data_IF_729495670057
#
_entry.id   IF_729495670057
#
_cell.length_a   1.000
_cell.length_b   1.000
_cell.length_c   1.000
_cell.angle_alpha   90.00
_cell.angle_beta   90.00
_cell.angle_gamma   90.00
#
_symmetry.space_group_name_H-M   'P 1'
#
loop_
_entity.id
_entity.type
_entity.pdbx_description
1 polymer ?
#
# COMPACT_ATOMS: atom_id res chain seq x y z
N UNK A 1 -62.05 49.78 11.22
CA UNK A 1 -62.02 48.32 11.72
C UNK A 1 -61.05 48.05 10.42
N UNK A 2 -60.53 47.19 10.53
CA UNK A 2 -59.76 45.97 9.36
C UNK A 2 -60.07 46.75 7.77
N UNK A 3 -58.71 46.32 6.81
CA UNK A 3 -57.67 45.53 6.66
C UNK A 3 -57.60 46.19 4.85
N UNK A 4 -55.84 46.06 4.78
CA UNK A 4 -55.28 46.15 3.74
C UNK A 4 -54.99 44.51 2.94
N UNK A 5 -54.53 44.14 1.45
CA UNK A 5 -53.89 45.17 1.36
C UNK A 5 -53.45 45.21 -0.06
N UNK A 6 -52.08 45.75 -0.92
CA UNK A 6 -52.07 46.48 -1.81
C UNK A 6 -51.49 45.31 -2.57
N UNK A 7 -51.25 45.83 -4.30
CA UNK A 7 -50.74 45.12 -5.58
C UNK A 7 -50.18 46.19 -6.29
N UNK A 8 -49.37 45.93 -6.79
CA UNK A 8 -48.31 46.57 -8.39
C UNK A 8 -47.93 47.86 -8.48
N UNK A 9 -46.94 48.00 -8.43
CA UNK A 9 -46.24 48.98 -8.90
C UNK A 9 -44.61 48.71 -9.71
N UNK A 10 -45.13 48.86 -11.38
CA UNK A 10 -44.20 48.69 -12.73
C UNK A 10 -43.44 50.09 -12.79
N UNK A 11 -41.75 49.57 -12.81
CA UNK A 11 -40.88 50.82 -12.79
C UNK A 11 -39.70 50.01 -13.71
N UNK A 12 -39.86 50.59 -15.09
CA UNK A 12 -39.12 50.54 -16.43
C UNK A 12 -38.33 51.67 -15.95
N UNK A 13 -36.83 51.41 -16.26
CA UNK A 13 -36.06 52.74 -16.43
C UNK A 13 -34.94 52.52 -17.11
N UNK A 14 -35.03 53.10 -18.17
CA UNK A 14 -34.40 53.54 -19.32
C UNK A 14 -32.50 53.38 -19.64
N UNK A 15 -32.31 52.95 -21.15
CA UNK A 15 -31.22 53.22 -21.31
C UNK A 15 -29.52 53.74 -21.14
N UNK A 16 -28.90 53.60 -21.76
CA UNK A 16 -27.56 54.09 -22.21
C UNK A 16 -26.46 54.53 -20.91
N UNK A 17 -25.09 54.21 -21.04
CA UNK A 17 -24.39 54.68 -22.52
C UNK A 17 -23.33 53.45 -22.28
N UNK A 18 -22.39 53.25 -23.72
CA UNK A 18 -21.06 52.96 -23.85
C UNK A 18 -20.42 51.68 -23.58
N UNK A 19 -20.83 50.71 -24.39
CA UNK A 19 -19.88 49.69 -24.45
C UNK A 19 -18.40 50.21 -25.41
N UNK A 20 -17.22 50.13 -24.68
CA UNK A 20 -16.18 50.72 -25.45
C UNK A 20 -15.37 48.73 -25.20
N UNK A 21 -15.20 47.72 -25.97
CA UNK A 21 -15.18 46.27 -25.64
C UNK A 21 -13.19 46.22 -26.13
N UNK A 22 -12.85 46.16 -24.83
CA UNK A 22 -11.21 45.46 -25.65
C UNK A 22 -11.01 44.44 -24.50
N UNK A 23 -11.58 43.14 -24.93
CA UNK A 23 -11.31 42.21 -23.71
C UNK A 23 -10.27 41.68 -24.75
N UNK A 24 -9.38 42.44 -24.20
CA UNK A 24 -8.34 41.27 -24.46
C UNK A 24 -7.97 40.00 -24.00
N UNK A 25 -8.27 38.93 -24.23
CA UNK A 25 -8.41 37.28 -24.00
C UNK A 25 -6.88 36.97 -23.68
N UNK A 26 -6.42 37.44 -22.63
CA UNK A 26 -5.10 36.97 -21.79
C UNK A 26 -5.94 35.65 -21.80
N UNK A 27 -5.52 34.53 -22.59
CA UNK A 27 -5.68 33.38 -22.21
C UNK A 27 -4.58 32.71 -21.28
N UNK A 28 -5.23 32.42 -20.14
CA UNK A 28 -4.85 31.58 -19.17
C UNK A 28 -4.27 30.80 -19.17
N UNK A 29 -2.96 30.48 -20.29
CA UNK A 29 -2.35 28.82 -19.78
C UNK A 29 -2.42 28.40 -18.55
N UNK A 30 -3.25 27.69 -18.23
CA UNK A 30 -2.82 26.79 -17.30
C UNK A 30 -2.18 25.60 -17.31
N UNK A 31 -0.94 25.67 -17.11
CA UNK A 31 0.17 24.99 -17.07
C UNK A 31 -0.20 23.03 -16.25
N UNK A 32 -0.91 22.59 -17.01
CA UNK A 32 -1.14 21.07 -16.09
C UNK A 32 -0.16 20.79 -15.82
N UNK A 33 0.43 20.69 -14.80
CA UNK A 33 1.45 19.97 -14.25
C UNK A 33 1.03 18.96 -14.37
N UNK A 34 1.83 17.88 -15.47
CA UNK A 34 1.54 16.18 -14.93
C UNK A 34 1.69 15.90 -13.93
N UNK A 35 0.98 15.46 -12.78
CA UNK A 35 1.74 14.98 -11.42
C UNK A 35 1.64 13.57 -11.54
N UNK A 36 3.38 14.05 -11.84
CA UNK A 36 3.97 12.84 -11.46
C UNK A 36 3.41 12.66 -9.87
N UNK A 37 2.72 11.40 -9.90
CA UNK A 37 2.66 10.94 -8.89
C UNK A 37 3.90 10.92 -7.92
N UNK A 38 4.27 11.85 -6.86
CA UNK A 38 5.22 11.43 -6.03
C UNK A 38 4.51 10.50 -5.37
N UNK A 39 5.49 9.45 -4.92
CA UNK A 39 4.93 9.02 -3.64
C UNK A 39 4.84 9.82 -2.43
N UNK A 40 3.79 9.23 -1.81
CA UNK A 40 3.73 10.16 -0.62
C UNK A 40 5.00 10.59 0.51
N UNK A 41 5.25 11.60 0.60
CA UNK A 41 6.32 11.94 1.07
C UNK A 41 6.25 12.90 2.18
N UNK A 42 6.47 12.40 3.16
CA UNK A 42 6.27 13.45 4.48
C UNK A 42 7.34 14.66 4.79
N UNK A 43 8.44 13.89 4.73
CA UNK A 43 10.06 14.67 4.97
C UNK A 43 11.12 13.88 5.02
N UNK A 44 12.18 13.88 5.07
CA UNK A 44 13.06 13.55 5.35
C UNK A 44 13.56 12.76 6.32
N UNK A 45 12.40 13.43 8.00
CA UNK A 45 12.63 13.01 9.22
C UNK A 45 11.82 11.54 8.77
N UNK A 46 11.12 11.42 8.23
CA UNK A 46 9.50 10.64 7.86
C UNK A 46 10.14 9.53 7.72
N UNK A 47 11.64 9.22 6.94
CA UNK A 47 12.34 8.44 6.15
C UNK A 47 12.97 7.33 7.43
N UNK A 48 12.62 7.73 8.36
CA UNK A 48 12.94 6.56 9.97
C UNK A 48 12.22 5.71 9.84
N UNK A 49 10.50 5.75 9.19
CA UNK A 49 9.55 4.77 9.56
C UNK A 49 9.36 4.58 7.58
N UNK A 50 9.83 4.64 7.08
CA UNK A 50 10.14 4.24 5.26
C UNK A 50 11.56 3.61 4.96
N UNK A 51 12.05 2.61 5.65
CA UNK A 51 13.22 1.78 5.43
C UNK A 51 12.14 0.22 4.97
N UNK A 52 11.92 0.17 3.80
CA UNK A 52 11.99 -1.28 3.55
C UNK A 52 12.44 -2.70 3.66
N UNK A 53 13.75 -2.10 3.81
CA UNK A 53 14.81 -3.34 4.21
C UNK A 53 14.33 -4.00 5.80
N UNK A 54 14.02 -2.95 6.48
CA UNK A 54 13.88 -3.30 7.71
C UNK A 54 12.38 -3.90 7.88
N UNK A 55 11.15 -4.07 6.60
CA UNK A 55 10.06 -4.64 6.83
C UNK A 55 10.63 -5.98 6.18
N UNK A 56 11.19 -6.26 5.53
CA UNK A 56 11.20 -7.49 4.52
C UNK A 56 12.77 -8.57 5.19
N UNK A 57 13.43 -8.05 5.46
CA UNK A 57 14.62 -8.76 6.24
C UNK A 57 15.07 -8.78 7.19
N UNK A 58 13.65 -9.16 8.08
CA UNK A 58 13.28 -10.06 9.72
C UNK A 58 13.54 -11.33 10.28
N UNK A 59 13.97 -12.29 8.86
CA UNK A 59 14.07 -13.31 9.04
C UNK A 59 12.78 -14.10 9.47
N UNK A 60 11.29 -13.56 9.18
CA UNK A 60 10.34 -14.42 9.02
C UNK A 60 9.32 -13.60 7.94
N UNK A 61 7.92 -14.56 7.46
CA UNK A 61 7.35 -14.32 6.45
C UNK A 61 6.70 -12.57 6.69
N UNK A 62 5.96 -11.69 5.86
CA UNK A 62 5.72 -10.93 6.03
C UNK A 62 4.17 -10.99 5.16
N UNK A 63 3.39 -10.75 6.00
CA UNK A 63 1.84 -11.38 5.43
C UNK A 63 1.29 -9.75 4.73
N UNK A 64 0.70 -10.00 3.76
CA UNK A 64 -0.41 -9.28 3.68
C UNK A 64 -2.29 -8.92 4.37
N UNK A 65 -1.84 -8.40 4.99
CA UNK A 65 -3.47 -8.04 6.19
C UNK A 65 -4.55 -8.20 5.31
N UNK A 66 -4.02 -6.72 4.40
CA UNK A 66 -5.61 -5.77 3.84
C UNK A 66 -4.90 -5.45 2.62
N UNK A 67 -5.70 -5.61 1.65
CA UNK A 67 -5.54 -4.67 0.22
C UNK A 67 -6.34 -4.43 -0.27
N UNK A 68 -6.79 -2.94 -1.35
CA UNK A 68 -7.31 -2.19 -1.43
C UNK A 68 -8.35 -2.56 -2.61
N UNK A 69 -7.81 -3.80 -2.97
CA UNK A 69 -8.14 -4.82 -4.41
C UNK A 69 -8.24 -6.03 -4.10
N UNK A 70 -8.99 -6.82 -4.45
CA UNK A 70 -9.53 -8.09 -4.43
C UNK A 70 -8.56 -9.18 -5.25
N UNK A 71 -7.88 -9.33 -6.34
CA UNK A 71 -8.25 -9.50 -7.46
C UNK A 71 -6.41 -9.26 -7.41
N UNK A 72 -5.25 -10.40 -7.44
CA UNK A 72 -3.78 -9.80 -7.65
C UNK A 72 -3.25 -10.87 -8.69
N UNK A 73 -2.50 -11.31 -9.92
CA UNK A 73 -2.11 -11.52 -10.55
C UNK A 73 -0.78 -12.08 -10.08
N UNK A 74 -0.39 -11.23 -9.11
CA UNK A 74 0.82 -11.86 -8.50
C UNK A 74 1.19 -12.52 -7.55
N UNK A 75 -0.03 -13.18 -7.10
CA UNK A 75 -0.21 -13.81 -6.38
C UNK A 75 -1.84 -14.79 -6.57
N UNK A 76 -1.80 -15.17 -7.93
CA UNK A 76 -2.64 -16.25 -8.57
C UNK A 76 -3.81 -15.94 -8.69
N UNK A 77 -4.14 -14.59 -8.80
CA UNK A 77 -5.50 -13.92 -9.08
C UNK A 77 -6.50 -13.79 -7.85
N UNK A 78 -7.09 -15.20 -7.50
CA UNK A 78 -7.61 -15.27 -6.38
C UNK A 78 -7.34 -15.70 -4.87
N UNK A 79 -5.80 -15.76 -5.16
CA UNK A 79 -4.85 -16.11 -3.80
C UNK A 79 -5.27 -16.02 -3.00
N UNK A 80 -5.18 -16.65 -1.48
CA UNK A 80 -5.49 -16.45 -0.07
C UNK A 80 -3.97 -16.23 0.87
N UNK A 81 -3.98 -15.64 1.84
CA UNK A 81 -2.76 -15.52 2.51
C UNK A 81 -1.41 -15.28 2.02
N UNK A 82 -1.75 -14.43 1.65
CA UNK A 82 -0.57 -13.86 0.66
C UNK A 82 0.62 -13.33 1.24
N UNK A 83 1.87 -13.26 1.40
CA UNK A 83 3.53 -13.10 1.98
C UNK A 83 4.44 -12.76 1.45
N UNK A 84 5.50 -11.93 1.84
CA UNK A 84 6.79 -12.03 0.85
C UNK A 84 7.61 -12.23 1.97
N UNK A 85 8.86 -12.91 1.33
CA UNK A 85 9.93 -13.26 2.09
C UNK A 85 11.29 -13.53 1.36
N UNK A 86 12.25 -12.22 1.83
CA UNK A 86 13.70 -12.64 0.96
C UNK A 86 14.32 -14.01 1.15
N UNK A 87 14.69 -14.73 -0.19
CA UNK A 87 15.22 -16.22 0.50
C UNK A 87 16.14 -15.91 1.81
N UNK A 88 15.99 -17.20 2.60
CA UNK A 88 16.38 -17.04 3.94
C UNK A 88 18.03 -16.57 3.77
N UNK A 89 18.95 -16.95 3.01
CA UNK A 89 20.36 -16.51 3.14
C UNK A 89 20.65 -15.58 1.99
N UNK A 90 19.63 -14.34 2.31
CA UNK A 90 20.01 -13.18 1.33
C UNK A 90 20.19 -12.43 2.62
N UNK A 91 21.51 -11.32 2.57
CA UNK A 91 21.18 -10.17 3.04
C UNK A 91 20.60 -8.61 2.15
N UNK A 92 20.37 -7.96 2.64
CA UNK A 92 19.89 -6.32 2.12
C UNK A 92 20.73 -5.74 1.12
N UNK A 93 20.80 -6.36 0.09
CA UNK A 93 22.01 -5.98 -0.82
C UNK A 93 20.71 -5.13 -2.34
N UNK A 94 20.87 -4.29 -2.85
CA UNK A 94 20.37 -3.92 -4.26
C UNK A 94 19.37 -4.89 -4.90
N UNK A 95 19.68 -6.20 -4.72
CA UNK A 95 18.98 -7.26 -5.67
C UNK A 95 19.41 -8.44 -5.15
N UNK A 96 18.12 -9.44 -4.77
CA UNK A 96 17.76 -10.19 -4.55
C UNK A 96 16.77 -11.41 -4.72
N UNK A 97 16.49 -11.95 -4.31
CA UNK A 97 15.46 -13.41 -4.80
C UNK A 97 14.66 -13.42 -3.52
N UNK A 98 13.13 -13.06 -4.06
CA UNK A 98 11.68 -13.14 -3.04
C UNK A 98 10.97 -13.92 -2.87
N UNK A 99 11.05 -14.82 -1.77
CA UNK A 99 9.55 -16.09 -2.03
C UNK A 99 8.43 -15.18 -2.13
N UNK A 100 7.58 -15.32 -2.60
CA UNK A 100 6.32 -14.70 -3.09
C UNK A 100 5.11 -16.06 -3.04
N UNK A 101 4.74 -16.33 -1.56
CA UNK A 101 3.68 -17.16 -0.98
C UNK A 101 2.49 -17.20 -0.89
N UNK A 102 1.49 -17.90 -1.46
CA UNK A 102 -0.12 -17.42 -1.35
C UNK A 102 -0.87 -18.77 -1.20
N UNK A 103 -2.16 -18.88 -0.94
CA UNK A 103 -3.00 -20.30 -1.20
C UNK A 103 -3.98 -20.28 -2.13
N UNK A 104 -4.30 -21.47 -2.76
CA UNK A 104 -4.70 -21.46 -3.86
C UNK A 104 -5.56 -22.53 -4.48
N UNK A 105 -6.50 -22.92 -3.77
CA UNK A 105 -7.48 -24.10 -4.13
C UNK A 105 -7.17 -24.97 -2.80
N UNK A 106 -7.04 -24.44 -1.68
CA UNK A 106 -6.55 -25.41 -0.19
C UNK A 106 -5.12 -25.20 -0.80
N UNK A 107 -4.57 -25.01 -1.23
CA UNK A 107 -2.97 -25.71 -1.44
C UNK A 107 -1.75 -24.54 -1.39
N UNK A 108 -0.92 -24.58 -0.79
CA UNK A 108 0.23 -23.54 -0.86
C UNK A 108 0.48 -23.24 -1.89
N UNK A 109 1.44 -22.28 -2.55
CA UNK A 109 2.12 -21.97 -4.08
C UNK A 109 2.74 -21.37 -3.22
N UNK A 110 4.57 -21.26 -3.79
CA UNK A 110 5.36 -20.71 -3.54
C UNK A 110 6.00 -20.02 -4.76
N UNK A 111 6.24 -18.99 -5.48
CA UNK A 111 6.53 -18.84 -6.24
C UNK A 111 8.03 -17.61 -6.02
N UNK A 112 9.28 -18.02 -6.35
CA UNK A 112 10.57 -16.95 -6.39
C UNK A 112 10.45 -16.09 -7.68
N UNK A 113 10.58 -14.66 -7.10
CA UNK A 113 11.06 -14.02 -8.10
C UNK A 113 12.39 -13.10 -7.67
N UNK A 114 12.69 -12.26 -8.84
CA UNK A 114 14.04 -11.70 -8.72
C UNK A 114 12.87 -10.29 -8.35
N UNK A 115 13.87 -9.50 -7.45
CA UNK A 115 13.19 -8.27 -6.37
C UNK A 115 14.52 -7.39 -6.44
N UNK A 116 14.66 -6.29 -6.48
CA UNK A 116 15.28 -5.30 -6.04
C UNK A 116 15.06 -3.89 -5.18
N UNK A 117 15.45 -3.47 -4.11
CA UNK A 117 15.50 -2.37 -3.35
C UNK A 117 15.39 -1.65 -4.16
N UNK A 118 15.10 0.19 -4.01
CA UNK A 118 15.35 1.19 -4.65
C UNK A 118 15.12 2.38 -4.02
N UNK A 119 15.90 3.31 -3.68
CA UNK A 119 16.01 4.20 -2.71
C UNK A 119 15.18 5.59 -4.16
N UNK A 120 14.12 6.22 -3.25
CA UNK A 120 13.88 7.85 -3.65
C UNK A 120 14.70 8.95 -3.66
N UNK A 121 14.53 9.77 -4.71
CA UNK A 121 16.06 10.18 -4.38
C UNK A 121 15.74 11.09 -3.51
N UNK A 122 17.25 12.04 -2.47
CA UNK A 122 17.00 12.58 -1.51
C UNK A 122 16.18 11.82 0.26
N UNK A 123 15.97 9.95 -0.23
CA UNK A 123 16.35 9.25 0.80
C UNK A 123 17.26 8.62 1.65
N UNK A 124 17.95 8.38 2.79
CA UNK A 124 18.43 7.77 2.79
C UNK A 124 18.78 6.01 3.03
N UNK A 125 17.61 5.61 2.68
CA UNK A 125 17.25 4.67 3.12
C UNK A 125 16.29 3.94 1.66
N UNK A 126 16.60 2.60 1.36
CA UNK A 126 15.37 2.07 0.51
C UNK A 126 14.02 2.05 0.93
N UNK A 127 13.33 2.50 0.00
CA UNK A 127 11.95 2.66 0.18
C UNK A 127 10.83 2.12 -0.36
N UNK A 128 11.32 1.27 -1.79
CA UNK A 128 10.76 1.26 -2.93
C UNK A 128 11.08 -0.88 -2.86
N UNK A 129 10.27 -1.46 -3.18
CA UNK A 129 10.53 -2.97 -3.24
C UNK A 129 9.99 -2.88 -4.80
N UNK A 130 10.75 -3.27 -5.33
CA UNK A 130 10.68 -3.70 -7.25
C UNK A 130 10.59 -5.35 -7.43
N UNK A 131 9.44 -5.80 -7.80
CA UNK A 131 9.31 -7.27 -8.35
C UNK A 131 9.51 -7.33 -9.62
N UNK A 132 10.21 -8.04 -10.12
CA UNK A 132 10.49 -8.35 -11.69
C UNK A 132 9.58 -9.34 -11.99
N UNK A 133 8.88 -8.90 -12.90
CA UNK A 133 7.92 -9.78 -13.35
C UNK A 133 8.61 -11.78 -14.23
N UNK A 134 8.03 -12.66 -14.32
CA UNK A 134 9.13 -13.84 -14.90
C UNK A 134 9.51 -13.82 -16.43
N UNK A 135 8.00 -12.85 -17.40
CA UNK A 135 7.57 -12.91 -18.43
C UNK A 135 7.73 -11.46 -18.82
N UNK A 136 8.41 -10.36 -19.70
CA UNK A 136 8.08 -9.48 -20.63
C UNK A 136 6.73 -8.87 -20.36
N UNK A 137 6.47 -7.83 -20.37
CA UNK A 137 4.67 -7.93 -20.64
C UNK A 137 3.76 -8.09 -19.53
N UNK A 138 4.38 -9.27 -18.04
CA UNK A 138 3.15 -9.52 -17.44
C UNK A 138 2.88 -8.69 -16.82
N UNK A 139 1.58 -8.67 -16.27
CA UNK A 139 0.67 -7.88 -15.14
C UNK A 139 1.58 -8.29 -13.34
N UNK A 140 2.35 -9.01 -13.52
CA UNK A 140 3.17 -8.91 -12.24
C UNK A 140 4.11 -8.47 -11.78
N UNK A 141 4.70 -7.49 -12.82
CA UNK A 141 5.35 -6.51 -12.47
C UNK A 141 4.84 -5.14 -10.85
N UNK A 142 5.80 -5.34 -9.82
CA UNK A 142 5.27 -4.99 -9.12
C UNK A 142 6.38 -3.58 -8.29
N UNK A 143 5.83 -2.31 -8.41
CA UNK A 143 6.86 -1.55 -7.36
C UNK A 143 5.67 -1.25 -5.88
N UNK A 144 6.12 -1.68 -4.89
CA UNK A 144 5.60 -1.50 -3.52
C UNK A 144 6.88 0.06 -2.88
N UNK A 145 5.80 0.99 -2.48
CA UNK A 145 6.29 1.82 -2.04
C UNK A 145 5.88 2.50 -0.86
N UNK A 146 6.95 2.34 0.51
CA UNK A 146 6.31 2.53 1.70
C UNK A 146 6.04 3.54 2.11
N UNK A 147 4.80 3.80 2.55
CA UNK A 147 3.87 4.60 3.28
C UNK A 147 4.57 4.95 4.54
N UNK A 148 4.83 3.97 5.42
CA UNK A 148 4.90 4.56 6.60
C UNK A 148 5.44 2.39 7.39
N UNK A 149 6.22 2.47 8.10
CA UNK A 149 5.93 1.09 9.10
C UNK A 149 6.54 1.50 10.90
N UNK A 150 5.76 1.12 11.44
CA UNK A 150 6.06 1.07 13.03
C UNK A 150 6.98 -0.04 13.20
N UNK A 151 7.75 -1.08 12.30
CA UNK A 151 8.43 -2.34 12.61
C UNK A 151 8.18 -2.71 13.22
N UNK A 152 7.05 -3.60 13.85
CA UNK A 152 6.58 -4.19 14.39
C UNK A 152 5.52 -4.89 14.39
N UNK A 153 4.29 -4.36 14.43
CA UNK A 153 3.20 -4.95 13.85
C UNK A 153 2.24 -4.42 12.13
N UNK A 154 3.03 -3.42 11.72
CA UNK A 154 2.36 -2.88 10.82
C UNK A 154 3.09 -2.30 9.85
N UNK A 155 2.75 -2.16 8.26
CA UNK A 155 3.21 -1.31 7.28
C UNK A 155 2.60 -1.14 6.54
N UNK A 156 2.61 0.13 6.04
CA UNK A 156 1.63 0.73 5.12
C UNK A 156 1.92 0.93 3.50
N UNK A 157 1.95 0.56 3.04
CA UNK A 157 2.48 0.30 1.86
C UNK A 157 1.80 0.44 0.35
N UNK A 158 2.37 1.51 -0.57
CA UNK A 158 1.15 1.85 -2.19
C UNK A 158 1.77 0.77 -3.30
N UNK A 159 1.02 -0.15 -3.82
CA UNK A 159 1.08 -0.94 -4.55
C UNK A 159 1.19 0.35 -6.03
N UNK A 160 2.01 -0.42 -6.71
CA UNK A 160 1.84 0.62 -8.57
C UNK A 160 0.89 -0.28 -9.05
N UNK A 161 0.22 -1.67 -8.93
CA UNK A 161 -1.01 -2.44 -9.33
C UNK A 161 -2.07 -1.56 -8.65
N UNK A 162 -2.80 -1.35 -10.12
CA UNK A 162 -4.29 -0.49 -9.75
C UNK A 162 -4.06 0.57 -8.92
N UNK A 163 -2.79 1.39 -8.51
CA UNK A 163 -2.52 2.25 -8.08
C UNK A 163 -3.08 2.07 -6.55
N UNK A 164 -3.61 0.94 -5.77
CA UNK A 164 -3.56 0.36 -4.43
C UNK A 164 -3.05 0.23 -3.02
N UNK A 165 -3.34 0.13 -2.02
CA UNK A 165 -2.69 0.31 -0.92
C UNK A 165 -3.12 -1.25 -0.52
N UNK A 166 -2.08 -1.48 0.34
CA UNK A 166 -1.98 -2.94 1.35
C UNK A 166 -1.47 -2.41 2.94
N UNK A 167 -1.90 -3.09 3.75
CA UNK A 167 -1.50 -3.14 5.39
C UNK A 167 -0.41 -4.65 4.92
N UNK A 168 0.31 -4.58 4.96
CA UNK A 168 1.43 -5.87 5.73
C UNK A 168 1.84 -5.72 7.02
N UNK A 169 2.07 -7.11 7.70
CA UNK A 169 2.25 -7.85 9.09
C UNK A 169 3.21 -8.51 8.96
N UNK A 170 4.17 -8.64 9.91
CA UNK A 170 5.24 -9.98 10.09
C UNK A 170 4.31 -11.51 10.76
N UNK A 171 4.41 -12.50 10.50
CA UNK A 171 3.93 -13.52 10.83
C UNK A 171 3.78 -13.78 12.22
N UNK A 172 4.71 -13.50 13.00
CA UNK A 172 4.38 -13.21 14.32
C UNK A 172 3.06 -12.43 14.98
N UNK A 173 3.12 -11.37 14.12
CA UNK A 173 2.02 -9.99 14.78
C UNK A 173 0.45 -10.10 13.86
N UNK A 174 0.88 -10.74 12.75
CA UNK A 174 -0.42 -10.79 11.26
C UNK A 174 -1.74 -10.90 11.67
N UNK A 175 -1.89 -11.90 12.75
CA UNK A 175 -3.12 -12.22 13.58
C UNK A 175 -3.96 -10.71 14.70
N UNK A 176 -3.07 -10.14 14.95
CA UNK A 176 -3.57 -8.76 15.54
C UNK A 176 -4.01 -7.80 15.00
N UNK A 177 -4.83 -6.57 15.34
CA UNK A 177 -5.06 -5.62 14.51
C UNK A 177 -4.20 -4.62 14.42
N UNK A 178 -3.70 -4.12 13.18
CA UNK A 178 -2.75 -3.32 12.86
C UNK A 178 -3.23 -2.05 13.84
N UNK A 179 -1.98 -1.16 13.98
CA UNK A 179 -1.55 0.11 14.96
C UNK A 179 -2.87 1.02 14.51
N UNK A 180 -3.26 1.92 15.35
CA UNK A 180 -3.93 2.70 15.02
C UNK A 180 -3.46 4.40 14.08
N UNK A 181 -2.01 3.73 13.81
CA UNK A 181 -1.46 5.15 13.16
C UNK A 181 -1.15 4.53 11.67
N UNK A 182 -1.32 3.02 11.38
CA UNK A 182 -1.24 2.54 10.36
C UNK A 182 -3.00 2.58 9.91
N UNK A 183 -3.95 2.27 10.24
CA UNK A 183 -5.11 2.73 9.91
C UNK A 183 -5.71 3.54 9.50
N UNK A 184 -4.88 4.83 10.57
CA UNK A 184 -5.23 6.46 9.80
C UNK A 184 -4.44 6.87 8.79
N UNK A 185 -3.21 6.56 8.69
CA UNK A 185 -2.91 6.44 7.68
C UNK A 185 -3.16 5.97 6.12
N UNK A 186 -3.47 4.68 6.34
CA UNK A 186 -4.51 4.18 5.09
C UNK A 186 -5.43 4.33 4.55
N UNK A 187 -6.26 5.31 5.72
CA UNK A 187 -7.75 5.27 5.27
C UNK A 187 -7.64 6.95 4.66
N UNK A 188 -6.67 8.18 5.30
CA UNK A 188 -6.39 9.17 4.70
C UNK A 188 -5.79 9.16 2.83
N UNK A 189 -4.62 8.62 2.69
CA UNK A 189 -4.31 7.89 1.69
C UNK A 189 -4.55 7.31 0.90
N UNK A 190 -5.29 6.19 0.72
CA UNK A 190 -6.11 4.77 0.38
C UNK A 190 -7.50 4.81 0.16
N UNK A 191 -8.08 5.52 1.12
CA UNK A 191 -9.74 4.88 1.30
C UNK A 191 -10.08 4.33 2.08
N UNK A 192 -11.37 4.14 2.63
CA UNK A 192 -11.52 3.26 3.11
C UNK A 192 -12.07 1.51 2.75
N UNK A 193 -11.78 1.10 1.91
CA UNK A 193 -11.76 0.37 0.99
C UNK A 193 -10.50 -0.86 1.43
N UNK A 194 -11.11 -1.83 1.67
CA UNK A 194 -9.68 -3.07 2.18
C UNK A 194 -10.62 -4.41 2.56
N UNK A 195 -9.97 -5.28 1.66
CA UNK A 195 -10.40 -6.92 1.30
C UNK A 195 -9.10 -7.17 2.45
N UNK A 196 -9.83 -8.18 3.43
CA UNK A 196 -9.40 -8.91 4.55
C UNK A 196 -8.95 -10.44 3.33
N UNK A 197 -7.02 -10.35 3.75
CA UNK A 197 -6.67 -11.45 2.85
C UNK A 197 -6.25 -12.54 4.00
N UNK A 198 -5.49 -12.45 4.64
CA UNK A 198 -5.49 -13.19 6.56
C UNK A 198 -6.51 -13.06 7.33
N UNK A 199 -6.78 -15.13 7.57
CA UNK A 199 -7.49 -15.41 8.32
C UNK A 199 -6.38 -16.31 9.06
N UNK A 200 -6.20 -16.53 10.50
CA UNK A 200 -4.82 -17.17 11.14
C UNK A 200 -5.44 -18.49 11.20
N UNK A 201 -6.60 -19.09 11.22
CA UNK A 201 -6.82 -20.13 11.11
C UNK A 201 -6.49 -21.10 9.79
N UNK A 202 -6.59 -20.07 8.46
CA UNK A 202 -5.86 -20.77 6.94
C UNK A 202 -4.73 -20.38 7.33
N UNK A 203 -4.23 -19.53 7.31
CA UNK A 203 -3.01 -18.75 7.22
C UNK A 203 -1.52 -19.23 8.15
N UNK A 204 -1.62 -19.12 9.73
CA UNK A 204 -0.91 -19.94 10.73
C UNK A 204 -0.28 -21.18 10.01
N UNK A 205 -1.13 -22.04 10.17
CA UNK A 205 -1.29 -23.43 8.89
C UNK A 205 -0.19 -23.97 8.15
N UNK A 206 1.12 -23.29 8.74
CA UNK A 206 2.61 -23.51 8.26
C UNK A 206 2.70 -25.20 8.30
N UNK A 207 2.21 -26.15 8.11
CA UNK A 207 2.16 -27.44 8.39
C UNK A 207 3.50 -27.62 8.95
N UNK A 208 4.04 -27.85 9.82
CA UNK A 208 4.12 -28.62 10.82
C UNK A 208 4.31 -30.46 9.77
N UNK A 209 5.06 -30.66 9.02
CA UNK A 209 5.77 -31.54 8.87
C UNK A 209 6.46 -31.98 10.41
N UNK A 210 6.09 -32.24 11.40
CA UNK A 210 6.65 -32.66 12.58
C UNK A 210 5.49 -33.45 12.63
N UNK A 211 5.96 -34.91 12.02
CA UNK A 211 4.74 -35.73 12.07
C UNK A 211 5.14 -36.33 13.85
N UNK A 212 4.19 -36.58 14.50
CA UNK A 212 3.86 -37.49 15.54
C UNK A 212 5.33 -37.74 16.46
N UNK A 213 6.08 -36.19 16.64
CA UNK A 213 7.05 -36.06 17.64
C UNK A 213 7.33 -35.01 18.41
N UNK A 214 7.28 -34.97 19.53
CA UNK A 214 7.02 -34.08 21.02
C UNK A 214 8.25 -33.20 20.30
N UNK A 215 7.84 -32.27 20.20
CA UNK A 215 8.70 -30.99 20.34
C UNK A 215 9.08 -30.57 21.56
N UNK A 216 10.06 -31.01 21.98
CA UNK A 216 10.88 -30.75 23.64
C UNK A 216 11.05 -29.25 23.63
N UNK A 217 10.81 -28.33 23.36
CA UNK A 217 11.71 -27.28 23.76
C UNK A 217 12.75 -27.40 24.83
N UNK A 218 14.24 -27.36 24.44
CA UNK A 218 15.69 -27.07 24.91
C UNK A 218 15.37 -25.89 25.30
N UNK A 219 15.02 -25.67 26.72
CA UNK A 219 15.29 -24.44 27.15
C UNK A 219 16.78 -24.65 27.48
N UNK A 220 17.50 -23.86 27.11
CA UNK A 220 18.57 -23.59 27.49
C UNK A 220 19.01 -23.17 29.04
N UNK A 221 19.16 -23.99 29.99
CA UNK A 221 19.75 -23.69 31.47
C UNK A 221 20.25 -24.93 31.76
N UNK A 222 21.53 -24.16 32.04
CA UNK A 222 22.64 -24.21 32.83
C UNK A 222 24.08 -24.82 32.56
N UNK A 223 24.79 -24.09 32.81
CA UNK A 223 26.05 -24.08 33.37
C UNK A 223 26.97 -25.21 32.25
#
# INVERSE_FOLDING_TARGET
>A
MSQTPALSFLLFFALATGALGSLSKRKTVVKAFNKKETPFYFNTNASESQNMSRVLFTGEPTNILYRSYEEDPLFGVTGQCPYLMPEPTQVPSGSFRIVLGYRKDGERVNVTKHAELRTYDGYPAPNILSIKPAKANSKESRLYTLIFSDYYNCSVVKSSYMSGCEIWAPTSTAGQEPTPCCLFLYEILCGKMKYNMYNPDLCSNFNSDCGTRTCRVVTKQDK
#
